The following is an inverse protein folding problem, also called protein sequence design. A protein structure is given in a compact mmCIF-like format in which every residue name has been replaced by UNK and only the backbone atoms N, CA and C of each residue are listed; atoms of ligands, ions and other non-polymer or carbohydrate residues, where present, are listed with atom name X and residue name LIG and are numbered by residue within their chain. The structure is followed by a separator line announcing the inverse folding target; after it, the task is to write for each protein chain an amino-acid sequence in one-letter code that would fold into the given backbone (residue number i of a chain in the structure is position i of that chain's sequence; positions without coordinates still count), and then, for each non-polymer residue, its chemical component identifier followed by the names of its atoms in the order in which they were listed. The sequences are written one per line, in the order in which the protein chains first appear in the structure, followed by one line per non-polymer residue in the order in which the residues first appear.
data_IF_582474335341
#
_entry.id   IF_582474335341
#
_cell.length_a   1.000
_cell.length_b   1.000
_cell.length_c   1.000
_cell.angle_alpha   90.00
_cell.angle_beta   90.00
_cell.angle_gamma   90.00
#
_symmetry.space_group_name_H-M   'P 1'
#
loop_
_entity.id
_entity.type
_entity.pdbx_description
1 polymer ?
#
# COMPACT_ATOMS: atom_id res chain seq x y z
N UNK A 1 22.65 -15.23 21.87
CA UNK A 1 23.11 -16.92 20.64
C UNK A 1 21.59 -17.21 20.09
N UNK A 2 20.54 -17.56 20.72
CA UNK A 2 19.66 -18.41 19.77
C UNK A 2 19.35 -17.45 18.77
N UNK A 3 18.76 -16.23 18.80
CA UNK A 3 18.29 -15.36 17.26
C UNK A 3 19.55 -15.38 16.43
N UNK A 4 20.70 -15.13 16.18
CA UNK A 4 21.92 -15.78 15.69
C UNK A 4 22.24 -16.80 15.16
N UNK A 5 22.46 -17.44 15.84
CA UNK A 5 22.41 -19.16 15.23
C UNK A 5 21.05 -19.84 14.42
N UNK A 6 20.48 -18.67 14.74
CA UNK A 6 18.70 -19.19 13.55
C UNK A 6 19.27 -18.46 12.01
N UNK A 7 19.67 -17.12 12.27
CA UNK A 7 19.13 -16.28 10.82
C UNK A 7 20.84 -16.97 10.36
N UNK A 8 22.23 -17.52 10.47
CA UNK A 8 23.12 -18.04 10.01
C UNK A 8 22.87 -19.17 9.86
N UNK A 9 21.77 -19.95 10.24
CA UNK A 9 21.51 -21.04 9.55
C UNK A 9 20.70 -20.96 8.12
N UNK A 10 19.99 -20.28 7.76
CA UNK A 10 19.47 -19.40 6.56
C UNK A 10 20.61 -19.45 5.74
N UNK A 11 21.50 -18.18 6.33
CA UNK A 11 22.49 -17.62 5.72
C UNK A 11 21.99 -16.15 4.60
N UNK A 12 20.68 -15.95 4.46
CA UNK A 12 19.96 -15.25 3.68
C UNK A 12 19.28 -14.18 4.37
N UNK A 13 19.34 -12.91 4.02
CA UNK A 13 17.76 -12.30 4.29
C UNK A 13 16.84 -12.47 4.88
N UNK A 14 15.75 -12.40 5.94
CA UNK A 14 14.38 -12.56 5.96
C UNK A 14 14.38 -12.48 7.44
N UNK A 15 13.14 -12.66 7.58
CA UNK A 15 12.22 -12.58 9.35
C UNK A 15 12.28 -13.93 9.51
N UNK A 16 12.63 -14.34 11.21
CA UNK A 16 12.26 -15.35 12.25
C UNK A 16 11.00 -15.01 12.77
N UNK A 17 10.71 -16.10 13.56
CA UNK A 17 9.64 -15.86 14.71
C UNK A 17 10.14 -16.49 16.02
N UNK A 18 10.35 -16.11 17.11
CA UNK A 18 10.86 -16.86 18.07
C UNK A 18 10.51 -17.01 19.68
N UNK A 19 9.73 -17.53 20.48
CA UNK A 19 9.91 -17.70 21.77
C UNK A 19 10.88 -17.99 22.52
N UNK A 20 11.37 -16.67 23.58
CA UNK A 20 12.29 -17.21 24.59
C UNK A 20 11.89 -16.30 25.45
N UNK A 21 11.69 -17.59 26.66
CA UNK A 21 10.87 -17.28 28.00
C UNK A 21 9.91 -16.88 28.08
N UNK A 22 9.43 -15.65 28.24
CA UNK A 22 8.14 -15.07 28.22
C UNK A 22 7.54 -13.24 27.17
N UNK A 23 8.62 -13.97 26.05
CA UNK A 23 8.95 -12.64 25.13
C UNK A 23 8.48 -13.16 23.61
N UNK A 24 7.97 -12.84 22.84
CA UNK A 24 7.80 -13.25 21.56
C UNK A 24 8.99 -12.14 20.50
N UNK A 25 9.33 -13.00 19.85
CA UNK A 25 10.47 -12.36 19.15
C UNK A 25 10.32 -12.17 17.60
N UNK A 26 9.77 -10.71 17.09
CA UNK A 26 10.32 -10.83 15.41
C UNK A 26 11.60 -10.27 14.96
N UNK A 27 12.53 -10.90 14.35
CA UNK A 27 13.59 -10.55 14.19
C UNK A 27 14.09 -10.35 12.55
N UNK A 28 14.04 -9.42 12.14
CA UNK A 28 14.63 -9.30 10.34
C UNK A 28 15.90 -9.40 10.65
N UNK A 29 16.64 -10.13 9.60
CA UNK A 29 17.51 -10.44 9.52
C UNK A 29 18.52 -9.31 7.87
N UNK A 30 19.19 -8.40 7.86
CA UNK A 30 19.49 -8.03 6.75
C UNK A 30 20.15 -8.45 5.57
N UNK A 31 20.75 -9.89 5.71
CA UNK A 31 21.63 -10.50 4.79
C UNK A 31 23.27 -10.47 5.35
N UNK A 32 23.86 -11.19 4.63
CA UNK A 32 25.50 -11.43 4.96
C UNK A 32 26.33 -9.66 4.60
N UNK A 33 25.96 -9.22 3.51
CA UNK A 33 26.08 -7.86 2.99
C UNK A 33 26.51 -6.61 4.25
N UNK A 34 25.22 -6.86 4.72
CA UNK A 34 25.14 -5.59 5.86
C UNK A 34 25.19 -6.28 7.16
N UNK A 35 24.84 -7.09 8.05
CA UNK A 35 25.30 -8.04 9.06
C UNK A 35 24.26 -7.43 10.12
N UNK A 36 23.63 -6.57 9.63
CA UNK A 36 22.26 -5.99 10.58
C UNK A 36 20.91 -7.12 11.41
N UNK A 37 21.09 -6.93 12.72
CA UNK A 37 19.58 -7.66 13.17
C UNK A 37 18.79 -6.56 13.72
N UNK A 38 17.36 -6.72 13.37
CA UNK A 38 16.41 -5.89 14.18
C UNK A 38 15.16 -6.48 14.33
N UNK A 39 15.31 -6.29 15.93
CA UNK A 39 14.43 -7.09 16.49
C UNK A 39 13.24 -5.98 17.30
N UNK A 40 11.87 -6.79 17.19
CA UNK A 40 11.19 -6.35 17.57
C UNK A 40 11.00 -6.97 18.93
N UNK A 41 10.32 -6.69 20.14
CA UNK A 41 9.92 -7.42 21.10
C UNK A 41 8.46 -7.56 21.56
N UNK A 42 8.09 -8.65 21.67
CA UNK A 42 6.48 -8.79 21.60
C UNK A 42 6.08 -9.13 22.80
N UNK A 43 4.81 -9.04 23.34
CA UNK A 43 4.04 -9.83 23.94
C UNK A 43 3.53 -10.75 23.90
N UNK A 44 3.18 -11.71 24.51
CA UNK A 44 3.15 -13.75 24.38
C UNK A 44 2.13 -13.63 23.64
N UNK A 45 1.07 -12.79 23.82
CA UNK A 45 0.12 -12.73 22.99
C UNK A 45 -0.23 -11.96 21.85
N UNK A 46 1.06 -11.24 21.41
CA UNK A 46 1.10 -10.91 19.86
C UNK A 46 1.54 -11.89 19.05
N UNK A 47 1.52 -11.92 17.49
CA UNK A 47 1.67 -12.57 16.26
C UNK A 47 2.92 -12.23 15.77
N UNK A 48 4.15 -12.64 16.26
CA UNK A 48 5.18 -11.97 15.22
C UNK A 48 4.97 -12.15 13.52
N UNK A 49 4.37 -12.62 13.18
CA UNK A 49 4.03 -12.64 11.83
C UNK A 49 3.11 -11.51 10.88
N UNK A 50 2.65 -11.03 12.09
CA UNK A 50 1.72 -9.91 11.35
C UNK A 50 2.39 -8.73 11.47
N UNK A 51 3.45 -8.63 11.60
CA UNK A 51 4.98 -7.70 11.29
C UNK A 51 5.81 -7.77 10.39
N UNK A 52 5.81 -9.13 10.28
CA UNK A 52 6.59 -9.11 8.86
C UNK A 52 7.45 -7.71 7.77
N UNK A 53 5.69 -7.66 7.34
CA UNK A 53 5.73 -6.73 6.49
C UNK A 53 6.65 -5.20 6.71
N UNK A 54 6.42 -4.73 7.76
CA UNK A 54 6.34 -3.59 8.02
C UNK A 54 7.90 -3.33 8.88
N UNK A 55 8.57 -5.08 9.69
CA UNK A 55 9.86 -5.21 9.46
C UNK A 55 10.57 -5.09 8.67
N UNK A 56 10.60 -5.93 7.35
CA UNK A 56 11.05 -5.43 6.03
C UNK A 56 11.10 -3.67 5.63
N UNK A 57 9.94 -3.01 5.90
CA UNK A 57 9.63 -1.88 5.71
C UNK A 57 10.62 -0.84 6.29
N UNK A 58 10.43 -0.86 7.46
CA UNK A 58 11.74 0.23 8.60
C UNK A 58 12.90 -0.51 8.68
N UNK A 59 13.44 -1.79 8.02
CA UNK A 59 14.51 -2.18 8.14
C UNK A 59 15.33 -0.91 7.45
N UNK A 60 14.83 -1.25 5.78
CA UNK A 60 15.31 -0.13 4.31
C UNK A 60 15.30 1.11 5.08
N UNK A 61 15.05 1.66 6.02
CA UNK A 61 14.91 3.15 6.72
C UNK A 61 15.81 2.89 7.29
N UNK A 62 16.40 2.29 8.22
CA UNK A 62 16.99 2.55 9.32
C UNK A 62 18.31 2.45 8.56
N UNK A 63 18.25 1.22 7.69
CA UNK A 63 19.88 1.05 6.73
C UNK A 63 19.98 1.92 6.28
N UNK A 64 19.44 2.77 5.44
CA UNK A 64 19.26 4.09 4.67
C UNK A 64 19.63 5.16 5.56
N UNK A 65 19.66 5.22 7.09
CA UNK A 65 20.24 6.30 8.03
C UNK A 65 20.98 5.51 9.05
N UNK A 66 21.89 4.78 8.71
CA UNK A 66 22.47 3.82 9.27
C UNK A 66 24.10 4.75 9.86
N UNK A 67 24.72 5.32 8.33
CA UNK A 67 25.53 6.04 8.56
C UNK A 67 25.35 7.20 9.89
N UNK A 68 26.02 7.87 10.50
CA UNK A 68 26.31 9.16 11.22
C UNK A 68 24.93 8.77 12.46
N UNK A 69 24.29 7.38 12.66
CA UNK A 69 23.05 7.02 13.78
C UNK A 69 21.83 8.05 13.76
N UNK A 70 21.29 8.85 12.31
CA UNK A 70 20.47 9.37 12.08
C UNK A 70 19.14 8.88 12.47
N UNK A 71 19.47 7.17 11.54
CA UNK A 71 18.30 6.57 12.21
C UNK A 71 17.70 6.26 13.72
N UNK A 72 18.11 6.54 14.65
CA UNK A 72 17.99 6.73 16.11
C UNK A 72 16.46 8.02 16.34
N UNK A 73 16.91 9.18 15.32
CA UNK A 73 15.81 9.78 15.57
C UNK A 73 14.37 9.58 14.96
N UNK A 74 14.87 8.56 14.06
CA UNK A 74 13.80 7.98 13.20
C UNK A 74 12.88 6.81 14.30
N UNK A 75 13.70 6.19 15.28
CA UNK A 75 13.23 4.78 15.73
C UNK A 75 11.51 4.98 16.14
N UNK A 76 11.43 6.28 17.12
CA UNK A 76 9.50 6.34 17.75
C UNK A 76 9.05 6.79 16.67
N UNK A 77 8.92 7.13 16.02
CA UNK A 77 8.11 7.23 14.55
C UNK A 77 7.91 5.93 13.98
N UNK A 78 9.39 5.35 13.26
CA UNK A 78 9.10 4.12 12.85
C UNK A 78 8.47 2.86 13.75
N UNK A 79 8.82 3.02 15.33
CA UNK A 79 8.26 1.96 16.00
C UNK A 79 6.62 2.24 16.36
N UNK A 80 5.81 3.22 16.11
CA UNK A 80 4.80 4.21 15.86
C UNK A 80 3.79 3.12 14.54
N UNK A 81 4.68 3.21 13.84
CA UNK A 81 4.14 2.65 12.41
C UNK A 81 3.84 1.25 12.20
N UNK A 82 5.18 0.58 12.99
CA UNK A 82 5.37 -0.86 12.74
C UNK A 82 4.25 -0.96 13.44
N UNK A 83 4.29 -0.36 14.55
CA UNK A 83 3.13 -1.36 15.75
C UNK A 83 1.42 -1.24 15.40
N UNK A 84 0.91 -0.54 13.93
CA UNK A 84 -0.03 -0.32 13.55
C UNK A 84 -0.36 -1.33 12.41
N UNK A 85 0.66 -2.24 11.78
CA UNK A 85 0.43 -3.17 10.96
C UNK A 85 -0.52 -4.43 11.03
N UNK A 86 -0.58 -5.04 12.11
CA UNK A 86 -1.43 -5.81 12.59
C UNK A 86 -2.74 -5.41 12.49
N UNK A 87 -3.23 -4.23 12.59
CA UNK A 87 -4.84 -3.24 12.73
C UNK A 87 -5.14 -3.33 11.09
N UNK A 88 -4.01 -3.09 10.27
CA UNK A 88 -4.06 -2.42 9.10
C UNK A 88 -5.12 -3.48 8.52
N UNK A 89 -6.28 -2.74 7.95
CA UNK A 89 -7.02 -3.42 6.72
C UNK A 89 -6.58 -3.56 4.96
N UNK A 90 -7.16 -4.12 4.07
CA UNK A 90 -6.93 -4.26 3.13
C UNK A 90 -6.39 -3.08 2.67
N UNK A 91 -7.55 -2.13 2.58
CA UNK A 91 -6.88 -1.06 1.45
C UNK A 91 -5.79 -0.03 2.10
N UNK A 92 -5.95 -0.11 3.49
CA UNK A 92 -4.23 0.69 4.19
C UNK A 92 -3.18 -0.36 3.69
N UNK A 93 -3.40 -1.41 3.78
CA UNK A 93 -2.44 -2.55 3.36
C UNK A 93 -1.81 -2.48 2.09
N UNK A 94 -2.66 -2.49 1.21
CA UNK A 94 -2.21 -2.05 -0.52
C UNK A 94 -1.57 -0.40 -0.69
N UNK A 95 -2.38 0.45 0.04
CA UNK A 95 -1.90 2.07 0.03
C UNK A 95 -0.40 1.81 0.53
N UNK A 96 -0.12 1.22 1.58
CA UNK A 96 1.32 1.04 2.05
C UNK A 96 2.34 0.42 0.88
N UNK A 97 1.98 -0.62 0.48
CA UNK A 97 2.64 -1.78 -0.44
C UNK A 97 2.55 -0.76 -1.90
N UNK A 98 2.07 -0.04 -2.38
CA UNK A 98 1.90 1.12 -3.41
C UNK A 98 2.65 2.71 -3.05
N UNK A 99 2.68 2.93 -1.76
CA UNK A 99 3.11 4.07 -1.11
C UNK A 99 4.74 3.83 -1.19
N UNK A 100 5.25 2.70 -0.79
CA UNK A 100 6.52 2.50 -1.68
C UNK A 100 7.47 2.93 -3.08
N UNK A 101 8.14 3.37 -3.10
CA UNK A 101 8.83 3.77 -4.33
C UNK A 101 9.15 2.37 -4.90
N UNK A 102 10.17 1.67 -4.28
CA UNK A 102 10.76 0.79 -5.06
C UNK A 102 9.38 -0.02 -5.67
N UNK A 103 8.53 -0.77 -4.47
CA UNK A 103 7.30 -1.24 -5.53
C UNK A 103 6.81 -0.57 -6.24
N UNK A 104 6.42 0.52 -6.78
CA UNK A 104 5.93 1.28 -7.70
C UNK A 104 6.71 1.23 -8.61
N UNK A 105 8.32 1.37 -8.69
CA UNK A 105 8.81 1.17 -9.74
C UNK A 105 9.00 -0.27 -10.48
N UNK A 106 8.93 -1.32 -10.00
CA UNK A 106 8.41 -2.31 -10.45
C UNK A 106 7.36 -2.93 -10.81
N UNK A 107 6.74 -2.18 -10.63
CA UNK A 107 5.08 -2.27 -10.80
C UNK A 107 4.88 -1.05 -12.35
N UNK A 108 5.10 -0.15 -12.23
CA UNK A 108 5.40 0.60 -13.21
C UNK A 108 6.30 -0.27 -14.74
N UNK A 109 7.51 -0.71 -14.14
CA UNK A 109 7.79 -1.30 -15.12
C UNK A 109 7.48 -2.42 -15.75
N UNK A 110 7.12 -3.32 -15.04
CA UNK A 110 5.92 -4.55 -15.27
C UNK A 110 4.47 -4.29 -16.15
N UNK A 111 4.20 -3.07 -16.11
CA UNK A 111 3.33 -2.52 -16.81
C UNK A 111 3.85 -1.89 -18.42
N UNK A 112 4.53 -1.81 -18.21
CA UNK A 112 5.33 -1.22 -19.96
C UNK A 112 5.83 -2.55 -20.33
N UNK A 113 6.22 -3.52 -19.87
CA UNK A 113 7.44 -5.01 -20.12
C UNK A 113 6.27 -5.80 -19.73
N UNK A 114 5.14 -6.00 -19.05
CA UNK A 114 4.61 -7.69 -18.41
C UNK A 114 5.42 -8.55 -17.68
N UNK A 115 6.57 -8.82 -18.44
CA UNK A 115 7.42 -9.44 -17.91
C UNK A 115 9.37 -9.43 -17.22
N UNK A 116 9.81 -9.31 -16.37
CA UNK A 116 11.08 -9.08 -16.59
C UNK A 116 11.70 -10.23 -15.21
N UNK A 117 13.02 -10.49 -15.82
CA UNK A 117 13.93 -11.60 -14.96
C UNK A 117 14.63 -10.82 -14.17
N UNK A 118 14.50 -11.87 -12.84
CA UNK A 118 14.41 -11.47 -11.42
C UNK A 118 16.06 -10.79 -11.54
N UNK A 119 17.27 -11.26 -12.59
CA UNK A 119 18.45 -10.64 -12.27
C UNK A 119 18.63 -9.93 -13.52
N UNK A 120 17.62 -9.28 -13.97
CA UNK A 120 17.93 -8.00 -14.64
C UNK A 120 17.44 -6.45 -13.82
N UNK A 121 15.88 -7.46 -13.02
CA UNK A 121 15.06 -6.61 -11.83
C UNK A 121 16.19 -5.91 -10.74
N UNK A 122 17.17 -6.98 -10.16
CA UNK A 122 17.83 -6.44 -9.00
C UNK A 122 18.93 -5.78 -9.77
N UNK A 123 19.62 -6.26 -10.93
CA UNK A 123 20.81 -4.80 -11.43
C UNK A 123 20.24 -3.83 -11.67
N UNK A 124 18.69 -3.64 -12.28
CA UNK A 124 18.26 -2.06 -12.43
C UNK A 124 18.28 -1.37 -11.04
N UNK A 125 17.62 -2.17 -10.35
CA UNK A 125 17.52 -1.47 -9.07
C UNK A 125 18.63 -0.65 -8.16
N UNK A 126 19.36 -2.08 -8.60
CA UNK A 126 21.26 -1.28 -7.68
C UNK A 126 21.91 -0.27 -8.62
N UNK A 127 21.27 -0.28 -10.12
CA UNK A 127 21.49 0.80 -11.21
C UNK A 127 20.96 1.93 -10.29
N UNK A 128 19.54 2.01 -9.87
CA UNK A 128 19.15 3.22 -9.65
C UNK A 128 19.30 3.54 -8.39
N UNK A 129 19.58 2.64 -6.97
CA UNK A 129 19.45 3.67 -6.01
C UNK A 129 21.28 3.06 -5.69
N UNK A 130 22.04 3.78 -5.96
CA UNK A 130 23.55 3.21 -5.93
C UNK A 130 24.21 3.31 -4.79
N UNK A 131 22.91 3.67 -3.83
CA UNK A 131 23.63 4.57 -2.25
C UNK A 131 22.58 3.90 -1.24
N UNK A 132 21.98 3.03 -1.76
CA UNK A 132 21.07 2.34 -0.50
C UNK A 132 20.91 0.66 -0.83
N UNK A 133 20.50 -0.04 0.52
CA UNK A 133 20.15 -1.27 0.84
C UNK A 133 19.08 -1.62 0.16
N UNK A 134 18.86 -2.42 -0.69
CA UNK A 134 17.31 -3.09 -1.40
C UNK A 134 17.74 -4.19 -1.04
N UNK A 135 16.61 -4.68 -0.47
CA UNK A 135 16.54 -5.91 -0.73
C UNK A 135 14.63 -6.34 -1.27
N UNK A 136 15.91 -6.67 -3.27
CA UNK A 136 15.14 -7.31 -3.70
C UNK A 136 14.06 -8.47 -3.80
N UNK A 137 14.58 -9.29 -2.92
CA UNK A 137 14.00 -10.76 -2.65
C UNK A 137 12.66 -10.46 -1.94
N UNK A 138 12.66 -9.59 -0.42
CA UNK A 138 11.73 -9.20 0.24
C UNK A 138 10.52 -8.38 -0.34
N UNK A 139 10.96 -7.48 -1.38
CA UNK A 139 10.11 -6.37 -2.07
C UNK A 139 9.40 -7.26 -3.40
N UNK A 140 9.92 -8.45 -3.79
CA UNK A 140 9.48 -9.21 -4.69
C UNK A 140 8.34 -10.16 -3.69
N UNK A 141 8.68 -10.71 -2.52
CA UNK A 141 7.76 -11.85 -1.62
C UNK A 141 6.63 -10.83 -1.21
N UNK A 142 6.57 -9.58 -1.05
CA UNK A 142 5.60 -8.77 -0.37
C UNK A 142 4.51 -8.78 -2.09
N UNK A 143 5.27 -8.06 -2.92
CA UNK A 143 4.15 -8.19 -4.04
C UNK A 143 3.96 -9.56 -4.64
N UNK A 144 4.15 -10.56 -4.19
CA UNK A 144 3.81 -11.86 -4.14
C UNK A 144 2.64 -11.97 -3.54
N UNK A 145 2.82 -11.99 -2.08
CA UNK A 145 1.87 -11.90 -1.33
C UNK A 145 1.19 -11.17 -1.43
N UNK A 146 0.82 -10.15 -2.23
CA UNK A 146 -0.34 -9.30 -2.31
C UNK A 146 -0.88 -9.90 -3.84
N UNK A 147 -0.75 -10.88 -4.21
CA UNK A 147 -1.41 -11.50 -5.50
C UNK A 147 -0.94 -10.33 -6.72
N UNK A 148 -0.04 -9.21 -6.55
CA UNK A 148 0.52 -8.11 -7.44
C UNK A 148 1.42 -8.90 -8.60
N UNK A 149 2.62 -9.60 -8.46
CA UNK A 149 3.38 -10.41 -9.36
C UNK A 149 3.20 -11.80 -8.80
N UNK A 150 3.48 -12.77 -10.24
CA UNK A 150 3.85 -14.19 -10.01
C UNK A 150 5.47 -14.41 -10.74
N UNK A 151 6.29 -15.23 -9.66
CA UNK A 151 8.16 -15.27 -10.43
C UNK A 151 7.06 -17.25 -10.30
N UNK A 152 8.27 -17.39 -12.05
CA UNK A 152 8.15 -18.35 -12.50
C UNK A 152 9.27 -18.74 -12.97
N UNK A 153 9.64 -19.90 -13.24
CA UNK A 153 10.77 -20.48 -13.70
C UNK A 153 10.36 -20.74 -15.40
N UNK A 154 10.90 -20.30 -15.91
CA UNK A 154 10.47 -20.75 -17.77
C UNK A 154 11.71 -21.44 -18.44
N UNK A 155 11.47 -22.40 -18.73
CA UNK A 155 12.57 -23.85 -19.73
C UNK A 155 13.39 -22.84 -20.87
N UNK A 156 14.92 -22.60 -20.81
CA UNK A 156 15.26 -21.85 -21.58
C UNK A 156 15.88 -20.51 -21.19
N UNK A 157 15.29 -20.03 -20.06
CA UNK A 157 15.55 -18.86 -19.22
C UNK A 157 16.79 -19.52 -18.63
N UNK A 158 17.74 -17.85 -18.04
CA UNK A 158 18.47 -18.62 -17.21
C UNK A 158 18.69 -18.07 -15.87
N UNK A 159 17.41 -17.27 -15.53
CA UNK A 159 16.92 -16.88 -13.94
C UNK A 159 15.48 -16.80 -13.89
N UNK A 160 14.63 -16.69 -13.23
CA UNK A 160 13.23 -16.58 -12.81
C UNK A 160 12.50 -15.41 -13.18
N UNK A 161 11.60 -15.48 -14.08
CA UNK A 161 10.87 -14.21 -14.24
C UNK A 161 9.75 -13.97 -12.81
N UNK A 162 9.26 -12.14 -13.39
CA UNK A 162 8.58 -12.03 -12.20
C UNK A 162 7.46 -11.13 -13.61
N UNK A 163 6.52 -11.78 -13.45
CA UNK A 163 4.80 -11.47 -14.19
C UNK A 163 3.77 -10.77 -13.32
N UNK A 164 3.60 -10.01 -14.53
CA UNK A 164 2.40 -8.80 -13.34
C UNK A 164 1.11 -9.10 -13.88
N UNK A 165 0.42 -9.71 -12.49
CA UNK A 165 -0.80 -10.68 -12.77
C UNK A 165 -1.52 -10.07 -12.06
N UNK A 166 -1.55 -9.05 -11.42
CA UNK A 166 -2.31 -7.59 -10.90
C UNK A 166 -2.34 -6.37 -11.29
N UNK A 167 -2.45 -5.55 -11.79
CA UNK A 167 -2.44 -3.99 -11.32
C UNK A 167 -3.23 -3.57 -10.36
N UNK A 168 -2.46 -2.54 -9.89
CA UNK A 168 -3.14 -1.46 -8.75
C UNK A 168 -3.87 -0.04 -9.50
N UNK A 169 -5.05 -0.31 -9.40
CA UNK A 169 -5.77 0.85 -9.66
C UNK A 169 -5.80 1.99 -8.55
N UNK A 170 -5.52 3.39 -8.55
CA UNK A 170 -5.55 4.45 -7.64
C UNK A 170 -6.61 5.73 -8.41
N UNK A 171 -7.87 5.80 -7.90
CA UNK A 171 -7.98 7.12 -8.68
C UNK A 171 -9.82 7.40 -7.67
N UNK A 172 -9.91 8.96 -7.64
CA UNK A 172 -10.70 9.61 -6.95
C UNK A 172 -12.19 9.22 -7.82
N UNK A 173 -13.14 8.98 -6.39
CA UNK A 173 -14.60 9.07 -7.01
C UNK A 173 -15.36 9.86 -6.19
N UNK A 174 -16.20 9.86 -7.01
CA UNK A 174 -17.37 10.84 -6.34
C UNK A 174 -18.21 10.02 -5.23
N UNK A 175 -18.22 10.84 -3.83
CA UNK A 175 -19.15 9.92 -2.71
C UNK A 175 -20.51 9.89 -2.83
N UNK A 176 -21.04 8.93 -3.88
CA UNK A 176 -22.17 8.36 -4.75
C UNK A 176 -23.11 8.25 -3.04
N UNK A 177 -22.59 7.62 -2.47
CA UNK A 177 -23.62 7.25 -1.02
C UNK A 177 -24.07 8.60 -0.35
N UNK A 178 -23.39 9.74 -0.75
CA UNK A 178 -23.74 11.04 0.08
C UNK A 178 -24.51 11.84 -1.06
N UNK A 179 -24.14 11.76 -2.07
CA UNK A 179 -24.70 12.66 -3.43
C UNK A 179 -26.37 11.96 -3.56
N UNK A 180 -27.01 11.00 -3.09
CA UNK A 180 -28.28 10.45 -3.62
C UNK A 180 -28.75 10.81 -2.00
N UNK A 181 -28.06 10.94 -0.86
CA UNK A 181 -29.36 11.08 0.60
C UNK A 181 -28.28 12.31 1.61
N UNK A 182 -28.23 12.91 0.65
CA UNK A 182 -27.28 14.38 2.17
C UNK A 182 -27.51 14.31 3.38
N UNK A 183 -29.05 14.54 3.43
CA UNK A 183 -29.52 15.34 4.29
C UNK A 183 -29.84 14.01 5.42
N UNK A 184 -30.05 12.81 5.08
CA UNK A 184 -30.33 11.71 6.22
C UNK A 184 -28.56 11.54 6.72
N UNK A 185 -27.39 12.02 5.70
CA UNK A 185 -26.18 11.64 6.13
C UNK A 185 -25.70 13.15 7.03
N UNK A 186 -27.22 13.66 7.56
CA UNK A 186 -26.32 14.86 8.56
C UNK A 186 -26.02 16.27 7.95
N UNK A 187 -26.21 16.32 6.75
CA UNK A 187 -25.98 17.87 6.02
C UNK A 187 -27.07 18.61 5.58
N UNK A 188 -27.03 20.10 6.67
CA UNK A 188 -28.34 20.67 6.57
C UNK A 188 -28.73 21.05 5.18
N UNK A 189 -30.38 20.93 5.34
CA UNK A 189 -30.42 21.56 3.74
C UNK A 189 -29.95 22.24 2.85
N UNK A 190 -29.95 23.83 3.96
CA UNK A 190 -29.38 24.71 3.21
C UNK A 190 -27.86 24.90 2.50
N UNK A 191 -27.11 23.52 2.95
CA UNK A 191 -26.12 23.29 2.33
C UNK A 191 -26.42 22.16 0.76
N UNK A 192 -27.47 21.71 1.05
CA UNK A 192 -27.63 20.60 -0.29
C UNK A 192 -26.75 21.02 -1.66
N UNK A 193 -27.54 22.19 -2.59
CA UNK A 193 -27.25 22.24 -3.63
C UNK A 193 -25.78 22.72 -3.73
N UNK A 194 -25.18 23.31 -3.29
CA UNK A 194 -23.95 23.89 -2.98
C UNK A 194 -23.26 22.74 -3.18
N UNK A 195 -23.44 21.47 -1.84
CA UNK A 195 -22.87 20.30 -1.96
C UNK A 195 -22.71 19.62 -3.21
N UNK A 196 -23.59 19.44 -3.90
CA UNK A 196 -23.83 18.77 -5.30
C UNK A 196 -22.87 19.42 -6.12
N UNK A 197 -23.05 20.95 -6.19
CA UNK A 197 -22.14 21.81 -7.21
C UNK A 197 -20.86 21.34 -7.05
N UNK A 198 -20.60 21.57 -6.03
CA UNK A 198 -19.09 21.93 -5.08
C UNK A 198 -18.53 20.21 -6.30
N UNK A 199 -19.14 19.36 -5.29
CA UNK A 199 -18.21 17.61 -5.57
C UNK A 199 -18.69 17.90 -7.10
N UNK A 200 -19.82 18.13 -8.45
CA UNK A 200 -19.79 18.26 -9.59
C UNK A 200 -18.32 19.00 -10.14
N UNK A 201 -18.47 20.53 -9.29
CA UNK A 201 -17.25 21.23 -10.41
C UNK A 201 -15.96 20.65 -9.79
N UNK A 202 -15.93 19.98 -8.68
CA UNK A 202 -14.35 18.96 -8.47
C UNK A 202 -14.26 17.94 -9.57
N UNK A 203 -15.09 17.37 -9.73
CA UNK A 203 -14.70 16.05 -10.59
C UNK A 203 -14.57 16.25 -12.04
N UNK A 204 -15.47 17.42 -12.86
CA UNK A 204 -15.50 17.91 -14.04
C UNK A 204 -13.68 18.74 -14.26
N UNK A 205 -13.59 19.32 -13.47
CA UNK A 205 -11.63 20.01 -13.76
C UNK A 205 -10.69 19.07 -12.89
N UNK A 206 -10.92 17.74 -12.09
CA UNK A 206 -10.46 16.82 -11.86
C UNK A 206 -9.17 16.42 -13.01
N UNK A 207 -8.09 16.10 -12.82
CA UNK A 207 -6.93 15.19 -13.92
C UNK A 207 -5.91 14.80 -12.63
N UNK A 208 -6.27 13.44 -12.79
CA UNK A 208 -5.35 12.30 -11.93
C UNK A 208 -4.02 12.96 -12.88
N UNK A 209 -3.19 12.87 -11.34
CA UNK A 209 -1.59 13.14 -11.59
C UNK A 209 -0.79 12.46 -10.13
N UNK A 210 -0.04 12.23 -10.71
CA UNK A 210 1.32 10.61 -9.58
C UNK A 210 1.42 11.59 -8.55
N UNK A 211 1.45 12.92 -8.33
CA UNK A 211 1.55 13.52 -7.13
C UNK A 211 0.31 13.18 -6.35
N UNK A 212 -0.83 13.62 -7.09
CA UNK A 212 -1.95 13.82 -6.02
C UNK A 212 -2.39 12.23 -5.63
N UNK A 213 -1.74 11.03 -6.11
CA UNK A 213 -1.97 9.70 -6.57
C UNK A 213 -1.04 9.72 -5.01
N UNK A 214 0.15 10.23 -4.99
CA UNK A 214 0.90 9.89 -3.52
C UNK A 214 0.58 10.89 -2.21
N UNK A 215 -0.56 11.97 -2.09
CA UNK A 215 -1.12 12.64 -1.44
C UNK A 215 -1.99 11.61 -0.69
N UNK A 216 -2.83 10.60 -1.92
CA UNK A 216 -3.88 10.37 -1.26
C UNK A 216 -3.45 8.89 -0.52
N UNK A 217 -1.90 8.32 -1.22
CA UNK A 217 -1.47 7.57 -0.05
C UNK A 217 -1.31 7.73 1.10
N UNK A 218 -0.68 9.09 1.11
CA UNK A 218 -0.29 9.29 2.72
C UNK A 218 -1.42 9.38 3.85
N UNK A 219 -2.57 9.46 3.27
CA UNK A 219 -4.47 10.23 3.91
C UNK A 219 -4.48 8.55 4.09
N UNK A 220 -4.21 7.44 3.81
CA UNK A 220 -4.49 6.23 3.85
C UNK A 220 -3.50 5.17 4.52
N UNK A 221 -2.13 5.89 4.75
CA UNK A 221 -0.87 5.15 5.15
C UNK A 221 -1.19 5.65 6.56
N UNK A 222 -1.40 6.88 6.98
CA UNK A 222 -1.75 7.59 8.20
C UNK A 222 -2.95 7.02 8.83
N UNK A 223 -2.66 6.24 10.49
CA UNK A 223 -4.00 5.65 10.79
C UNK A 223 -4.69 6.41 11.24
N UNK A 224 -4.42 8.15 11.70
CA UNK A 224 -4.99 9.02 12.81
C UNK A 224 -6.15 9.47 11.54
N UNK A 225 -5.57 9.87 10.15
CA UNK A 225 -6.15 10.15 9.25
C UNK A 225 -7.33 9.06 8.43
N UNK A 226 -6.71 8.23 8.50
CA UNK A 226 -7.99 7.06 8.09
C UNK A 226 -8.99 6.79 8.97
N UNK A 227 -8.42 6.82 10.20
CA UNK A 227 -9.65 6.68 11.44
C UNK A 227 -10.98 8.13 11.18
N UNK A 228 -10.25 8.80 10.46
CA UNK A 228 -10.99 10.66 10.22
C UNK A 228 -11.82 10.10 9.15
N UNK A 229 -10.89 9.60 8.19
CA UNK A 229 -12.12 9.48 7.12
C UNK A 229 -12.88 8.50 6.97
N UNK A 230 -12.87 7.63 7.32
CA UNK A 230 -13.89 6.39 8.14
C UNK A 230 -14.84 7.01 8.54
N UNK A 231 -14.94 7.91 9.43
CA UNK A 231 -16.13 8.52 10.30
C UNK A 231 -17.09 8.92 9.04
N UNK A 232 -16.30 10.11 8.43
CA UNK A 232 -16.27 10.70 6.87
C UNK A 232 -17.27 10.24 6.04
N UNK A 233 -16.32 8.57 5.70
CA UNK A 233 -17.39 7.95 4.83
C UNK A 233 -19.08 7.23 4.81
N UNK A 234 -19.46 7.78 5.91
CA UNK A 234 -20.74 7.58 6.76
C UNK A 234 -21.29 8.17 7.33
N UNK A 235 -21.04 9.52 7.56
CA UNK A 235 -21.85 10.34 8.25
C UNK A 235 -21.27 11.82 8.16
N UNK A 236 -22.00 12.85 7.64
CA UNK A 236 -21.39 14.19 8.06
C UNK A 236 -21.31 14.72 9.35
N UNK A 237 -20.61 15.39 9.77
CA UNK A 237 -20.25 15.59 10.91
C UNK A 237 -19.49 16.72 11.64
N UNK A 238 -20.14 17.31 12.45
CA UNK A 238 -19.49 18.79 13.17
C UNK A 238 -18.21 18.23 13.78
N UNK A 239 -17.65 19.85 14.18
CA UNK A 239 -15.96 19.69 14.78
C UNK A 239 -15.93 19.09 16.32
N UNK A 240 -17.11 19.02 17.20
CA UNK A 240 -17.67 18.64 18.15
C UNK A 240 -17.59 17.16 17.90
N UNK A 241 -18.20 16.50 16.98
CA UNK A 241 -18.40 14.86 16.93
C UNK A 241 -17.11 14.76 16.61
N UNK A 242 -16.10 15.24 15.60
CA UNK A 242 -14.69 14.69 15.36
C UNK A 242 -13.96 14.90 16.56
N UNK A 243 -14.02 15.55 17.70
CA UNK A 243 -13.23 15.74 18.50
C UNK A 243 -13.18 14.64 19.96
N UNK A 244 -14.58 13.95 19.28
CA UNK A 244 -14.72 12.35 19.67
C UNK A 244 -13.72 11.27 19.97
N UNK A 245 -13.46 11.69 18.75
CA UNK A 245 -12.29 10.53 18.10
C UNK A 245 -11.06 10.77 18.16
N UNK A 246 -10.93 11.67 19.55
CA UNK A 246 -9.27 11.63 20.63
C UNK A 246 -9.63 10.26 21.60
N UNK A 247 -10.62 9.86 21.53
CA UNK A 247 -10.80 8.88 22.59
C UNK A 247 -10.14 7.27 21.52
N UNK A 248 -10.22 7.35 20.33
CA UNK A 248 -9.44 6.64 19.53
C UNK A 248 -8.47 6.93 18.76
N UNK A 249 -7.81 7.34 19.38
CA UNK A 249 -6.03 8.21 19.28
C UNK A 249 -5.64 8.73 18.27
N UNK A 250 -6.71 9.84 17.67
CA UNK A 250 -6.64 10.94 17.05
C UNK A 250 -5.98 11.70 18.13
N UNK A 251 -5.12 12.08 17.63
CA UNK A 251 -4.25 12.91 19.12
C UNK A 251 -4.44 14.57 18.00
N UNK A 252 -4.04 14.69 17.44
CA UNK A 252 -3.62 15.89 16.82
C UNK A 252 -4.98 16.28 15.36
N UNK A 253 -6.05 16.49 16.03
CA UNK A 253 -7.49 17.06 14.79
C UNK A 253 -7.21 17.95 14.02
N UNK A 254 -6.50 18.94 14.03
CA UNK A 254 -6.32 20.03 13.50
C UNK A 254 -5.69 20.06 12.17
N UNK A 255 -4.55 19.17 12.41
CA UNK A 255 -3.13 18.67 11.56
C UNK A 255 -4.27 17.60 10.49
N UNK A 256 -5.03 16.44 10.88
CA UNK A 256 -5.61 15.71 9.93
C UNK A 256 -6.66 16.50 9.41
N UNK A 257 -7.26 17.22 10.06
CA UNK A 257 -8.17 18.02 9.30
C UNK A 257 -7.78 18.39 7.87
N UNK A 258 -6.55 19.46 8.41
CA UNK A 258 -5.78 20.21 7.30
C UNK A 258 -5.21 19.45 6.42
N UNK A 259 -4.65 18.26 6.71
CA UNK A 259 -4.50 16.89 5.75
C UNK A 259 -5.62 16.68 4.81
N UNK A 260 -6.94 16.78 4.93
CA UNK A 260 -7.83 15.81 4.59
C UNK A 260 -8.06 17.03 3.39
N UNK A 261 -8.29 18.30 4.26
CA UNK A 261 -8.73 19.70 3.45
C UNK A 261 -7.75 20.13 1.96
N UNK A 262 -6.31 19.78 2.92
CA UNK A 262 -4.99 20.30 1.86
C UNK A 262 -5.54 19.53 0.37
N UNK A 263 -5.69 18.02 0.17
CA UNK A 263 -5.70 17.03 -0.48
C UNK A 263 -7.68 16.92 -1.33
N UNK A 264 -7.99 18.06 -0.65
CA UNK A 264 -10.02 17.98 -1.16
C UNK A 264 -10.64 17.68 -0.91
N UNK A 265 -10.53 16.26 -0.40
CA UNK A 265 -10.76 15.09 0.22
C UNK A 265 -12.34 15.59 1.34
N UNK A 266 -12.01 16.71 1.82
CA UNK A 266 -13.06 17.06 2.64
C UNK A 266 -13.40 18.90 2.21
N UNK A 267 -14.81 19.08 2.37
CA UNK A 267 -15.42 20.39 1.95
C UNK A 267 -15.93 20.68 3.57
N UNK A 268 -15.93 22.03 3.65
CA UNK A 268 -16.45 22.56 5.23
C UNK A 268 -17.44 23.26 4.78
N UNK A 269 -18.51 23.26 5.31
CA UNK A 269 -19.87 24.17 5.16
C UNK A 269 -20.25 24.67 6.52
N UNK A 270 -20.51 26.28 6.77
CA UNK A 270 -20.51 27.11 8.12
C UNK A 270 -21.86 27.61 7.91
N UNK A 271 -22.76 27.25 9.18
CA UNK A 271 -23.63 27.90 9.31
C UNK A 271 -24.06 29.27 9.95
N UNK A 272 -25.11 30.22 9.82
CA UNK A 272 -25.24 31.23 10.56
C UNK A 272 -24.31 31.27 11.82
N UNK A 273 -24.34 30.77 12.73
CA UNK A 273 -23.71 30.42 13.86
C UNK A 273 -22.63 30.50 14.31
N UNK A 274 -22.19 30.06 12.95
CA UNK A 274 -20.72 29.69 12.92
C UNK A 274 -20.26 28.21 12.94
N UNK A 275 -21.18 27.42 13.25
CA UNK A 275 -21.39 25.37 12.96
C UNK A 275 -20.80 24.97 11.89
N UNK A 276 -19.30 24.30 11.92
CA UNK A 276 -18.89 23.93 10.52
C UNK A 276 -19.52 22.30 10.77
N UNK A 277 -19.54 22.16 9.38
CA UNK A 277 -20.10 20.54 8.77
C UNK A 277 -18.81 19.84 7.61
N UNK A 278 -18.82 18.88 7.96
CA UNK A 278 -17.42 18.31 6.92
C UNK A 278 -18.06 17.40 6.43
N UNK A 279 -18.14 17.82 5.25
CA UNK A 279 -18.20 16.25 4.73
C UNK A 279 -17.51 16.17 3.56
N UNK A 280 -17.67 14.56 2.90
CA UNK A 280 -16.72 14.22 1.77
C UNK A 280 -17.14 15.23 0.24
N UNK A 281 -15.76 15.96 -0.22
CA UNK A 281 -15.90 16.35 -1.26
C UNK A 281 -15.45 15.55 -2.05
N UNK A 282 -14.45 14.31 -2.21
CA UNK A 282 -13.95 13.41 -3.20
C UNK A 282 -13.53 11.65 -1.72
N UNK A 283 -13.60 10.69 -2.52
CA UNK A 283 -12.99 10.20 -1.60
C UNK A 283 -12.46 9.14 -2.89
N UNK A 284 -11.62 8.24 -2.62
CA UNK A 284 -10.69 7.36 -3.15
C UNK A 284 -11.14 5.83 -3.63
N UNK A 285 -10.88 5.45 -5.05
CA UNK A 285 -10.92 3.67 -5.18
C UNK A 285 -9.50 3.46 -4.95
N UNK A 286 -9.16 2.36 -4.14
CA UNK A 286 -7.91 1.29 -4.14
C UNK A 286 -8.16 0.52 -4.78
N UNK A 287 -7.79 -0.65 -5.49
CA UNK A 287 -7.81 -2.16 -5.09
C UNK A 287 -6.95 -2.64 -6.30
N UNK A 288 -7.02 -4.11 -6.48
CA UNK A 288 -6.32 -4.85 -7.50
C UNK A 288 -7.33 -5.07 -8.76
N UNK A 289 -6.82 -5.07 -10.11
CA UNK A 289 -7.76 -5.16 -11.15
C UNK A 289 -7.32 -6.20 -12.09
N UNK A 290 -7.38 -6.73 -12.75
CA UNK A 290 -7.40 -8.07 -13.64
C UNK A 290 -6.97 -7.14 -15.06
N UNK A 291 -5.06 -7.16 -15.16
CA UNK A 291 -4.94 -6.07 -16.23
C UNK A 291 -4.80 -6.33 -17.92
N UNK A 292 -6.49 -6.25 -18.02
CA UNK A 292 -7.03 -6.54 -19.62
C UNK A 292 -5.66 -5.92 -20.83
N UNK A 293 -5.17 -5.19 -20.18
CA UNK A 293 -4.40 -4.28 -21.17
C UNK A 293 -3.22 -4.87 -21.49
N UNK A 294 -2.79 -5.97 -20.49
CA UNK A 294 -1.22 -6.49 -21.04
C UNK A 294 -1.27 -7.35 -21.98
N UNK A 295 -2.65 -7.99 -22.81
CA UNK A 295 -2.61 -8.63 -23.76
C UNK A 295 -2.43 -8.00 -24.76
N UNK A 296 -2.16 -6.37 -25.24
CA UNK A 296 -1.53 -5.47 -26.07
C UNK A 296 -0.39 -5.51 -25.99
N UNK A 297 0.18 -5.50 -24.42
CA UNK A 297 1.74 -5.51 -24.64
C UNK A 297 2.49 -6.53 -24.86
N UNK A 298 1.98 -7.89 -24.55
CA UNK A 298 2.25 -9.12 -25.02
C UNK A 298 2.56 -9.16 -26.57
N UNK A 299 1.31 -8.79 -26.71
CA UNK A 299 1.18 -8.73 -28.94
C UNK A 299 2.22 -8.03 -29.26
N UNK A 300 2.21 -6.63 -28.92
CA UNK A 300 3.53 -5.62 -29.28
C UNK A 300 4.58 -6.33 -29.21
N UNK A 301 5.19 -6.60 -28.00
CA UNK A 301 6.05 -7.43 -27.50
C UNK A 301 6.81 -8.96 -28.88
N UNK A 302 5.76 -9.58 -28.95
CA UNK A 302 5.41 -10.27 -29.89
C UNK A 302 6.32 -10.26 -31.30
N UNK A 303 5.32 -9.07 -31.70
CA UNK A 303 5.23 -8.70 -32.99
C UNK A 303 6.73 -7.62 -33.48
N UNK A 304 7.51 -7.12 -32.22
CA UNK A 304 9.18 -6.44 -32.17
C UNK A 304 9.83 -7.78 -31.58
N UNK A 305 9.29 -8.86 -31.51
CA UNK A 305 10.31 -9.91 -31.66
C UNK A 305 11.24 -9.57 -30.06
N UNK A 306 10.91 -8.76 -29.34
CA UNK A 306 11.56 -8.32 -28.09
C UNK A 306 12.09 -9.35 -26.66
N UNK A 307 11.09 -10.22 -26.39
CA UNK A 307 11.66 -11.14 -25.91
C UNK A 307 10.96 -13.14 -26.79
N UNK A 308 11.42 -14.12 -26.04
CA UNK A 308 11.09 -15.35 -26.21
C UNK A 308 9.56 -15.64 -26.78
N UNK A 309 9.48 -16.55 -27.77
CA UNK A 309 8.05 -16.78 -27.73
C UNK A 309 7.59 -17.41 -26.54
N UNK A 310 8.64 -18.24 -25.92
CA UNK A 310 7.93 -19.45 -24.67
C UNK A 310 8.02 -18.50 -23.61
N UNK A 311 8.22 -17.35 -23.60
CA UNK A 311 8.27 -16.18 -22.29
C UNK A 311 6.58 -15.52 -22.49
N UNK A 312 6.35 -15.62 -23.71
CA UNK A 312 5.15 -14.69 -23.75
C UNK A 312 4.05 -15.48 -23.85
N UNK A 313 4.01 -17.27 -24.38
CA UNK A 313 3.25 -18.14 -24.14
C UNK A 313 3.22 -18.64 -22.48
N UNK A 314 4.19 -18.59 -21.53
CA UNK A 314 3.75 -18.74 -20.12
C UNK A 314 3.13 -17.66 -19.43
N UNK A 315 3.66 -16.25 -19.94
CA UNK A 315 3.13 -15.20 -19.17
C UNK A 315 1.28 -15.25 -19.61
N UNK A 316 0.69 -15.90 -21.58
CA UNK A 316 -0.56 -15.61 -21.45
C UNK A 316 -1.40 -16.71 -20.25
N UNK A 317 -0.31 -18.41 -20.03
CA UNK A 317 -0.94 -19.34 -19.15
C UNK A 317 -1.08 -18.43 -17.48
N UNK A 318 -0.19 -17.97 -17.28
CA UNK A 318 0.02 -17.19 -16.17
C UNK A 318 -1.38 -16.12 -16.15
N UNK A 319 -1.46 -15.36 -16.93
CA UNK A 319 -2.61 -14.75 -16.83
C UNK A 319 -4.13 -15.12 -17.00
N UNK A 320 -3.89 -16.13 -17.48
CA UNK A 320 -5.30 -17.67 -17.97
C UNK A 320 -5.46 -18.02 -16.51
N UNK A 321 -4.81 -18.38 -16.17
CA UNK A 321 -4.80 -18.86 -14.57
C UNK A 321 -5.37 -18.03 -13.57
N UNK A 322 -5.02 -16.75 -13.08
CA UNK A 322 -5.41 -15.60 -12.64
C UNK A 322 -6.60 -15.50 -13.01
N UNK A 323 -6.70 -15.17 -14.02
CA UNK A 323 -8.50 -14.71 -14.40
C UNK A 323 -9.42 -16.17 -14.52
N UNK A 324 -8.94 -17.30 -14.13
CA UNK A 324 -9.95 -18.24 -14.01
C UNK A 324 -9.85 -18.49 -12.08
N UNK A 325 -8.80 -18.32 -11.61
CA UNK A 325 -9.11 -17.75 -10.01
C UNK A 325 -9.75 -16.75 -9.51
N UNK A 326 -9.83 -15.66 -9.90
CA UNK A 326 -10.47 -14.56 -9.78
C UNK A 326 -12.31 -15.21 -10.16
N UNK A 327 -12.38 -15.31 -11.15
CA UNK A 327 -13.72 -15.85 -11.59
C UNK A 327 -14.40 -17.42 -10.74
N UNK A 328 -13.52 -18.02 -10.51
CA UNK A 328 -13.75 -18.60 -9.29
C UNK A 328 -14.12 -18.26 -7.84
N UNK A 329 -13.05 -17.17 -7.17
CA UNK A 329 -13.56 -16.84 -6.02
C UNK A 329 -14.71 -15.61 -6.13
N UNK A 330 -15.21 -14.97 -7.49
CA UNK A 330 -16.68 -14.34 -7.18
C UNK A 330 -17.46 -14.72 -7.32
N UNK A 331 -17.19 -15.89 -7.75
CA UNK A 331 -18.69 -17.68 -7.94
C UNK A 331 -19.06 -17.92 -6.55
N UNK A 332 -17.54 -18.00 -5.86
CA UNK A 332 -18.02 -18.53 -4.09
C UNK A 332 -18.99 -17.40 -3.79
N UNK A 333 -18.29 -15.99 -3.10
CA UNK A 333 -18.64 -15.00 -3.22
C UNK A 333 -20.14 -14.54 -3.05
N UNK A 334 -20.37 -15.10 -4.62
CA UNK A 334 -21.79 -14.80 -4.54
C UNK A 334 -23.35 -15.99 -4.19
N UNK A 335 -22.81 -16.73 -3.68
CA UNK A 335 -23.30 -17.64 -3.14
C UNK A 335 -23.58 -17.82 -1.49
N UNK A 336 -22.27 -17.23 -0.61
CA UNK A 336 -22.35 -16.88 0.38
C UNK A 336 -23.40 -15.27 0.79
#
# INVERSE_FOLDING_TARGET
MQVYSTHEYSGESGMISLMIGSLNIASYFTGPENGFYILLLLNLEDDPDAYEEGLIDISRIILQNVEEDEFIKLIPSLFRRLSMYPKLNTEQRLALTYHDEIKRMIINRLRDEGVVSKSELMIWLKDRYKQGFVDVDGVIMELIKREIVKESSVKGMPSELIFLIKDVVLMRVPPVKFLSNPTDRGLPSQFVDNYKADVKSYFQNYRPTEGDNLRVLDILSNPQVYETLRLLRTVVVSRNDLEKLRKKGVEDLDDVLKMLWDTQIVQVYRDERGKEYYALLSDFYLDLIFPKYLMNVIKTTYDQKSKADQVLIEYLTVLENTYSNLKSQAKAKSKS
#
